data_IF_716472471669
#
_entry.id   IF_716472471669
#
_cell.length_a   1.000
_cell.length_b   1.000
_cell.length_c   1.000
_cell.angle_alpha   90.00
_cell.angle_beta   90.00
_cell.angle_gamma   90.00
#
_symmetry.space_group_name_H-M   'P 1'
#
loop_
_entity.id
_entity.type
_entity.pdbx_description
1 polymer ?
#
# COMPACT_ATOMS: atom_id res chain seq x y z
N UNK A 1 18.16 -1.00 1.29
CA UNK A 1 17.35 -1.11 1.42
C UNK A 1 16.77 -1.96 2.86
N UNK A 2 15.55 -1.38 3.07
CA UNK A 2 15.02 -1.94 4.52
C UNK A 2 13.96 -3.41 4.20
N UNK A 3 13.95 -4.28 5.08
CA UNK A 3 12.95 -5.19 4.92
C UNK A 3 11.91 -5.35 5.68
N UNK A 4 10.66 -4.94 5.62
CA UNK A 4 9.34 -5.12 6.23
C UNK A 4 8.41 -5.84 6.08
N UNK A 5 7.45 -5.03 6.52
CA UNK A 5 6.01 -6.10 6.48
C UNK A 5 4.93 -5.10 6.73
N UNK A 6 3.51 -5.16 5.76
CA UNK A 6 1.99 -4.85 5.97
C UNK A 6 1.60 -5.42 6.95
N UNK A 7 1.22 -4.38 8.11
CA UNK A 7 0.90 -4.91 9.56
C UNK A 7 -0.70 -5.28 9.39
N UNK A 8 -1.80 -5.17 8.21
CA UNK A 8 -2.51 -5.35 7.98
C UNK A 8 -2.78 -7.16 8.36
N UNK A 9 -1.95 -8.43 8.03
CA UNK A 9 -2.15 -9.74 8.05
C UNK A 9 -2.16 -9.63 9.56
N UNK A 10 -1.25 -9.05 10.65
CA UNK A 10 -1.50 -9.48 11.69
C UNK A 10 -2.54 -8.49 12.50
N UNK A 11 -4.14 -8.52 12.06
CA UNK A 11 -4.95 -7.60 12.86
C UNK A 11 -5.34 -7.99 14.37
N UNK A 12 -5.24 -9.32 14.49
CA UNK A 12 -5.63 -9.60 16.19
C UNK A 12 -4.69 -9.65 16.84
N UNK A 13 -3.11 -8.86 16.76
CA UNK A 13 -2.29 -8.25 17.32
C UNK A 13 -2.58 -6.63 17.77
N UNK A 14 -2.12 -6.35 18.75
CA UNK A 14 -1.51 -4.88 19.69
C UNK A 14 -0.63 -4.51 18.76
N UNK A 15 -0.25 -3.20 18.71
CA UNK A 15 1.09 -2.53 18.08
C UNK A 15 2.30 -3.12 18.61
N UNK A 16 2.78 -3.25 20.04
CA UNK A 16 3.82 -3.92 20.62
C UNK A 16 3.62 -5.12 20.15
N UNK A 17 3.02 -6.42 20.20
CA UNK A 17 2.87 -7.31 19.72
C UNK A 17 3.24 -7.65 18.26
N UNK A 18 2.89 -6.77 17.33
CA UNK A 18 3.47 -6.39 16.26
C UNK A 18 4.96 -6.00 16.05
N UNK A 19 5.04 -5.23 16.88
CA UNK A 19 6.63 -4.89 16.96
C UNK A 19 7.58 -6.18 17.35
N UNK A 20 7.08 -6.37 18.14
CA UNK A 20 7.74 -7.40 18.96
C UNK A 20 8.14 -8.78 17.96
N UNK A 21 6.92 -9.37 17.31
CA UNK A 21 6.88 -10.74 16.40
C UNK A 21 8.14 -9.78 15.30
N UNK A 22 8.11 -8.15 14.92
CA UNK A 22 9.15 -7.51 13.67
C UNK A 22 10.44 -7.87 14.28
N UNK A 23 10.50 -7.56 15.72
CA UNK A 23 11.80 -7.76 16.28
C UNK A 23 12.55 -9.37 15.97
N UNK A 24 11.44 -10.24 16.27
CA UNK A 24 11.79 -11.20 16.48
C UNK A 24 11.84 -12.37 15.16
N UNK A 25 11.59 -11.78 14.45
CA UNK A 25 11.79 -12.46 13.07
C UNK A 25 13.10 -11.43 12.19
N UNK A 26 13.68 -10.29 13.21
CA UNK A 26 14.62 -9.26 12.41
C UNK A 26 14.50 -8.95 11.03
N UNK A 27 12.78 -8.04 10.88
CA UNK A 27 13.10 -7.48 10.25
C UNK A 27 13.25 -5.19 10.47
N UNK A 28 13.80 -4.95 9.72
CA UNK A 28 13.95 -3.61 9.90
C UNK A 28 12.75 -2.41 10.35
N UNK A 29 11.47 -2.55 9.54
CA UNK A 29 10.76 -1.86 9.77
C UNK A 29 9.00 -2.23 9.31
N UNK A 30 8.36 -1.56 10.01
CA UNK A 30 6.80 -2.27 9.75
C UNK A 30 5.34 -1.14 9.12
N UNK A 31 5.27 -1.61 8.22
CA UNK A 31 3.97 -0.39 7.51
C UNK A 31 2.98 -0.61 8.86
N UNK A 32 2.47 0.38 9.49
CA UNK A 32 1.59 0.34 10.38
C UNK A 32 -0.28 0.42 9.85
N UNK A 33 -1.02 -0.05 9.89
CA UNK A 33 -2.41 0.26 9.63
C UNK A 33 -2.92 1.64 10.73
N UNK A 34 -3.82 2.08 9.92
CA UNK A 34 -4.38 3.37 10.65
C UNK A 34 -5.29 3.12 10.02
N UNK A 35 -6.36 2.72 9.89
CA UNK A 35 -8.22 2.48 9.73
C UNK A 35 -8.79 3.43 10.71
N UNK A 36 -9.68 4.38 10.49
CA UNK A 36 -10.57 4.37 11.96
C UNK A 36 -11.39 3.11 13.13
N UNK A 37 -10.78 2.87 13.69
CA UNK A 37 -11.08 2.30 14.75
C UNK A 37 -13.02 1.84 14.51
N UNK A 38 -13.39 0.09 14.15
CA UNK A 38 -14.89 0.28 13.87
C UNK A 38 -15.18 -0.92 13.15
N UNK A 39 -16.36 -1.36 12.34
CA UNK A 39 -16.12 -2.53 11.56
C UNK A 39 -15.29 -1.97 10.29
N UNK A 40 -14.63 -3.35 10.10
CA UNK A 40 -14.24 -3.30 8.30
C UNK A 40 -15.47 -3.46 7.60
N UNK A 41 -15.03 -2.76 6.45
CA UNK A 41 -15.80 -2.87 5.17
C UNK A 41 -15.82 -3.87 4.46
N UNK A 42 -14.64 -4.36 3.88
CA UNK A 42 -13.39 -5.38 3.41
C UNK A 42 -12.89 -6.31 4.11
N UNK A 43 -11.82 -7.17 3.77
CA UNK A 43 -10.42 -7.76 3.94
C UNK A 43 -8.89 -6.97 4.26
N UNK A 44 -9.14 -6.75 5.35
CA UNK A 44 -8.17 -5.80 5.25
C UNK A 44 -7.92 -4.22 5.95
N UNK A 45 -9.16 -3.84 5.19
CA UNK A 45 -9.67 -2.70 5.67
C UNK A 45 -10.24 -2.61 6.86
N UNK A 46 -10.01 -1.21 8.03
CA UNK A 46 -10.62 -1.17 9.42
C UNK A 46 -9.67 -1.68 10.42
N UNK A 47 -8.21 -2.38 9.72
CA UNK A 47 -7.09 -2.80 10.49
C UNK A 47 -6.88 -1.53 11.22
N UNK A 48 -6.48 -1.41 12.63
CA UNK A 48 -5.66 0.06 13.44
C UNK A 48 -5.05 -0.61 14.35
N UNK A 49 -3.77 -0.59 14.04
CA UNK A 49 -2.70 -0.54 15.03
C UNK A 49 -2.41 0.37 15.31
N UNK A 50 -2.16 1.90 14.92
CA UNK A 50 -2.60 2.83 15.36
C UNK A 50 -3.34 3.93 15.31
N UNK A 51 -4.24 4.50 16.62
CA UNK A 51 -5.39 5.46 15.94
C UNK A 51 -4.97 6.51 16.20
N UNK A 52 -5.41 7.08 14.87
CA UNK A 52 -4.92 8.50 15.01
C UNK A 52 -5.88 9.84 15.27
N UNK A 53 -7.39 9.19 15.37
CA UNK A 53 -8.60 9.66 15.54
C UNK A 53 -8.16 11.30 16.57
N UNK A 54 -7.67 10.82 17.64
CA UNK A 54 -7.10 11.79 18.86
C UNK A 54 -6.00 12.02 18.70
N UNK A 55 -5.10 11.97 17.80
CA UNK A 55 -3.99 11.32 18.19
C UNK A 55 -2.80 12.48 19.32
N UNK A 56 -2.40 11.95 19.99
CA UNK A 56 -2.04 12.87 21.25
C UNK A 56 -0.40 13.11 21.45
N UNK A 57 0.17 14.09 22.25
CA UNK A 57 2.00 13.57 22.28
C UNK A 57 1.86 12.87 23.37
N UNK A 58 1.81 12.15 24.00
CA UNK A 58 1.58 11.49 24.72
C UNK A 58 1.60 9.41 23.98
N UNK A 59 0.65 9.66 22.87
CA UNK A 59 0.41 8.63 22.01
C UNK A 59 1.38 8.24 21.47
N UNK A 60 2.54 9.72 20.55
CA UNK A 60 3.38 9.82 19.91
C UNK A 60 4.58 8.94 20.82
N UNK A 61 4.84 9.69 21.95
CA UNK A 61 5.76 9.07 23.24
C UNK A 61 5.70 8.21 23.24
N UNK A 62 4.02 7.05 22.98
CA UNK A 62 4.38 5.96 23.48
C UNK A 62 4.65 5.05 22.14
N UNK A 63 4.64 5.49 20.86
CA UNK A 63 5.08 4.79 19.63
C UNK A 63 7.07 4.65 19.60
N UNK A 64 6.86 6.12 20.46
CA UNK A 64 8.38 5.89 20.38
C UNK A 64 9.27 5.01 21.09
N UNK A 65 8.69 5.35 22.27
CA UNK A 65 9.10 3.61 23.61
C UNK A 65 9.21 2.33 22.60
N UNK A 66 8.15 2.04 22.04
CA UNK A 66 7.80 0.76 21.23
C UNK A 66 8.96 0.76 20.57
N UNK A 67 9.47 1.60 19.39
CA UNK A 67 10.22 1.57 18.49
C UNK A 67 11.33 1.18 19.19
N UNK A 68 12.02 2.21 20.04
CA UNK A 68 13.10 1.62 21.01
C UNK A 68 13.34 0.82 21.55
N UNK A 69 12.45 0.31 22.71
CA UNK A 69 12.48 -1.19 23.26
C UNK A 69 12.72 -2.23 21.74
N UNK A 70 11.93 -2.73 20.78
CA UNK A 70 12.19 -3.41 19.88
C UNK A 70 12.58 -3.28 18.58
N UNK A 71 13.81 -1.67 18.63
CA UNK A 71 14.73 -1.73 17.76
C UNK A 71 14.04 -1.96 16.21
N UNK A 72 13.18 -1.82 16.04
CA UNK A 72 12.16 -1.66 14.66
C UNK A 72 11.56 -0.06 14.41
N UNK A 73 12.00 0.13 13.10
CA UNK A 73 11.29 1.07 12.54
C UNK A 73 9.67 0.90 11.97
N UNK A 74 8.99 2.36 11.88
CA UNK A 74 8.02 2.43 10.93
C UNK A 74 8.65 3.38 9.58
N UNK A 75 8.03 2.44 8.77
CA UNK A 75 8.48 2.68 7.18
C UNK A 75 7.28 3.92 6.52
N UNK A 76 5.88 2.99 7.16
CA UNK A 76 5.00 4.28 6.74
C UNK A 76 3.66 4.06 8.04
N UNK A 77 2.96 5.20 7.31
CA UNK A 77 1.44 4.86 7.95
C UNK A 77 0.35 4.32 7.00
N UNK A 78 -0.17 3.43 6.71
CA UNK A 78 -1.37 2.83 5.93
C UNK A 78 -2.94 3.24 6.51
N UNK A 79 -3.56 3.85 5.15
CA UNK A 79 -4.79 3.91 4.88
C UNK A 79 -5.27 3.93 3.75
N UNK A 80 -5.95 2.72 3.16
CA UNK A 80 -6.29 2.27 1.73
C UNK A 80 -8.12 2.69 1.74
N UNK A 81 -8.76 3.94 1.95
CA UNK A 81 -9.95 3.76 1.73
C UNK A 81 -9.97 4.13 -0.30
N UNK A 82 -11.34 4.72 -0.69
CA UNK A 82 -11.39 5.38 -2.03
C UNK A 82 -11.74 6.92 -1.52
N UNK A 83 -10.94 7.99 -1.60
CA UNK A 83 -11.13 9.12 -1.28
C UNK A 83 -11.84 9.94 -2.33
N UNK A 84 -12.10 9.07 -3.38
CA UNK A 84 -13.17 9.53 -4.89
C UNK A 84 -14.14 8.92 -4.91
N UNK A 85 -14.77 8.14 -3.52
CA UNK A 85 -16.33 7.97 -3.39
C UNK A 85 -16.93 8.68 -3.92
N UNK A 86 -18.22 8.04 -4.53
CA UNK A 86 -19.46 8.59 -5.52
C UNK A 86 -20.17 9.15 -3.62
N UNK A 87 -20.26 9.24 -3.02
CA UNK A 87 -20.97 9.44 -1.68
C UNK A 87 -19.79 10.40 -1.57
N UNK A 88 -20.87 11.84 -1.41
CA UNK A 88 -19.99 12.89 -0.87
C UNK A 88 -19.28 13.15 0.80
N UNK A 89 -20.61 12.41 1.24
CA UNK A 89 -20.14 12.34 2.93
C UNK A 89 -19.33 11.22 3.10
N UNK A 90 -19.21 10.23 3.00
CA UNK A 90 -18.28 9.49 2.81
C UNK A 90 -16.69 10.11 2.10
N UNK A 91 -17.18 10.32 1.10
CA UNK A 91 -15.76 10.68 0.90
C UNK A 91 -14.86 12.01 1.55
N UNK A 92 -15.98 13.24 2.28
CA UNK A 92 -15.21 13.88 2.65
C UNK A 92 -14.73 13.23 3.93
N UNK A 93 -15.03 12.45 4.84
CA UNK A 93 -14.98 11.55 6.16
C UNK A 93 -13.52 10.46 5.59
N UNK A 94 -13.69 10.08 4.53
CA UNK A 94 -11.82 9.66 4.22
C UNK A 94 -10.82 10.51 4.17
N UNK A 95 -11.68 11.49 3.52
CA UNK A 95 -10.39 12.89 3.80
C UNK A 95 -9.67 13.21 4.61
N UNK A 96 -10.77 13.47 5.38
CA UNK A 96 -10.46 14.09 6.58
C UNK A 96 -9.93 13.04 7.61
N UNK A 97 -9.75 11.89 7.31
CA UNK A 97 -9.07 11.28 8.27
C UNK A 97 -7.98 10.80 7.79
N UNK A 98 -7.68 10.81 6.04
CA UNK A 98 -6.56 11.15 5.47
C UNK A 98 -5.40 11.92 6.13
N UNK A 99 -6.13 12.92 6.18
CA UNK A 99 -5.57 14.59 6.46
C UNK A 99 -5.00 14.29 7.85
N UNK A 100 -5.76 13.38 9.09
CA UNK A 100 -5.47 13.15 10.34
C UNK A 100 -4.18 12.23 9.94
N UNK A 101 -3.97 10.96 9.58
CA UNK A 101 -2.91 10.68 9.55
C UNK A 101 -1.84 10.90 8.86
N UNK A 102 -1.78 11.84 7.91
CA UNK A 102 -0.94 12.82 7.37
C UNK A 102 -0.22 13.80 8.82
N UNK A 103 -0.68 14.45 9.31
CA UNK A 103 -0.39 15.07 10.84
C UNK A 103 -0.27 14.66 12.09
N UNK A 104 -0.59 12.81 11.78
CA UNK A 104 -0.02 12.00 12.90
C UNK A 104 1.75 11.50 12.34
N UNK A 105 1.66 11.22 11.16
CA UNK A 105 3.35 10.77 10.46
C UNK A 105 4.47 11.28 11.28
N UNK A 106 4.45 12.77 11.30
CA UNK A 106 6.18 13.47 12.07
C UNK A 106 6.20 13.33 13.35
N UNK A 107 5.27 13.30 13.65
CA UNK A 107 4.97 13.28 15.16
C UNK A 107 5.94 11.45 16.05
N UNK A 108 5.68 10.97 14.75
CA UNK A 108 6.42 9.29 15.17
C UNK A 108 7.52 9.35 14.72
N UNK A 109 8.51 10.17 13.94
CA UNK A 109 9.15 10.29 12.45
C UNK A 109 9.46 9.76 11.66
N UNK A 110 8.00 9.33 11.16
CA UNK A 110 7.58 8.75 9.59
C UNK A 110 7.13 10.21 8.64
N UNK A 111 7.89 10.16 7.74
CA UNK A 111 7.56 11.12 6.65
C UNK A 111 6.91 10.26 5.40
N UNK A 112 6.36 9.20 5.20
CA UNK A 112 5.56 8.50 4.57
C UNK A 112 3.96 7.81 4.66
N UNK A 113 3.01 7.96 3.97
CA UNK A 113 1.79 7.87 4.33
C UNK A 113 1.23 7.26 3.40
N UNK A 114 0.84 5.67 3.29
CA UNK A 114 0.55 5.25 1.89
C UNK A 114 -1.03 4.87 1.85
N UNK A 115 -1.62 4.99 0.45
CA UNK A 115 -3.33 5.07 0.18
C UNK A 115 -3.20 4.99 -0.66
N UNK A 116 -4.78 5.08 -1.55
CA UNK A 116 -4.81 4.98 -2.88
C UNK A 116 -5.41 6.18 -3.49
N UNK A 117 -5.44 7.18 -4.65
CA UNK A 117 -6.09 7.84 -5.02
C UNK A 117 -7.56 8.03 -5.77
N UNK A 118 -7.99 7.12 -5.31
CA UNK A 118 -9.74 6.64 -4.80
C UNK A 118 -10.20 6.37 -6.47
N UNK A 119 -11.41 6.06 -7.01
CA UNK A 119 -12.33 6.67 -8.01
C UNK A 119 -13.60 6.39 -7.91
N UNK A 120 -14.43 7.09 -8.32
CA UNK A 120 -16.08 7.14 -9.08
C UNK A 120 -15.97 6.23 -10.28
N UNK A 121 -15.96 4.78 -10.24
CA UNK A 121 -16.36 3.48 -11.32
C UNK A 121 -17.40 4.45 -12.10
N UNK A 122 -18.32 5.56 -11.77
CA UNK A 122 -19.24 5.58 -13.10
C UNK A 122 -19.13 6.71 -13.82
N UNK A 123 -17.59 7.03 -13.52
CA UNK A 123 -17.21 8.37 -13.88
C UNK A 123 -16.09 7.49 -15.19
N UNK A 124 -15.95 8.63 -16.28
CA UNK A 124 -14.42 8.18 -16.88
C UNK A 124 -13.16 8.73 -16.31
N UNK A 125 -12.20 7.93 -17.01
CA UNK A 125 -10.81 8.25 -16.43
C UNK A 125 -10.63 10.01 -16.48
N UNK A 126 -11.11 10.89 -16.93
CA UNK A 126 -10.70 12.45 -17.59
C UNK A 126 -11.66 13.31 -16.46
N UNK A 127 -13.00 12.36 -15.85
CA UNK A 127 -13.86 13.26 -14.79
C UNK A 127 -13.41 12.85 -13.52
N UNK A 128 -12.48 11.72 -13.58
CA UNK A 128 -12.13 11.33 -12.33
C UNK A 128 -11.21 11.95 -11.88
N UNK A 129 -9.80 12.45 -13.40
CA UNK A 129 -8.63 13.06 -12.72
C UNK A 129 -9.12 14.93 -12.64
N UNK A 130 -10.03 15.55 -13.19
CA UNK A 130 -10.93 16.63 -12.63
C UNK A 130 -11.14 16.42 -11.05
N UNK A 131 -12.14 15.60 -10.29
CA UNK A 131 -11.50 15.12 -9.32
C UNK A 131 -10.85 14.66 -8.43
N UNK A 132 -9.69 14.23 -8.79
CA UNK A 132 -8.79 14.15 -8.40
C UNK A 132 -8.00 16.30 -7.39
N UNK A 133 -8.26 16.51 -8.45
CA UNK A 133 -7.72 17.67 -8.66
C UNK A 133 -7.59 18.87 -6.89
N UNK A 134 -9.73 18.64 -7.15
CA UNK A 134 -10.75 18.68 -6.39
C UNK A 134 -10.44 17.92 -4.49
N UNK A 135 -10.31 17.33 -5.04
CA UNK A 135 -10.47 16.83 -3.69
C UNK A 135 -9.28 16.18 -3.20
N UNK A 136 -8.36 16.46 -3.50
CA UNK A 136 -6.74 16.33 -3.11
C UNK A 136 -5.97 17.29 -2.82
N UNK A 137 -6.26 18.44 -3.35
CA UNK A 137 -5.34 19.91 -3.16
C UNK A 137 -5.81 20.00 -1.38
N UNK A 138 -6.49 19.57 -0.75
CA UNK A 138 -6.34 19.81 0.45
C UNK A 138 -5.55 18.75 1.49
N UNK A 139 -5.66 17.48 0.78
CA UNK A 139 -4.60 16.35 1.35
C UNK A 139 -3.02 16.92 1.29
N UNK A 140 -2.88 17.22 -0.04
CA UNK A 140 -1.43 17.45 -0.23
C UNK A 140 -0.38 18.91 0.36
N UNK A 141 -1.88 19.15 0.38
CA UNK A 141 -1.51 21.13 0.98
C UNK A 141 -1.02 20.44 2.88
N UNK A 142 -1.83 19.84 3.27
CA UNK A 142 -1.93 18.91 4.81
C UNK A 142 -0.26 18.12 4.78
N UNK A 143 0.27 17.48 3.42
CA UNK A 143 1.26 16.70 3.48
C UNK A 143 2.48 17.56 3.27
N UNK A 144 2.79 18.65 2.49
CA UNK A 144 3.52 19.84 2.46
C UNK A 144 3.69 20.48 3.41
N UNK A 145 2.74 20.57 4.38
CA UNK A 145 3.18 21.09 5.30
C UNK A 145 3.72 20.37 6.91
N UNK A 146 3.42 19.35 6.74
CA UNK A 146 3.51 18.20 7.64
C UNK A 146 5.36 17.67 6.77
N UNK A 147 5.94 17.76 5.93
CA UNK A 147 6.54 16.93 5.15
C UNK A 147 6.34 15.76 5.22
N UNK A 148 5.52 15.30 4.44
CA UNK A 148 5.41 13.85 4.33
C UNK A 148 4.63 13.89 2.81
N UNK A 149 5.53 12.75 2.69
CA UNK A 149 5.27 12.06 0.78
C UNK A 149 4.21 11.37 1.20
N UNK A 150 3.08 11.30 0.35
CA UNK A 150 1.68 10.33 -0.24
C UNK A 150 2.32 8.88 -1.15
N UNK A 151 2.52 8.04 -0.87
CA UNK A 151 2.96 7.21 -1.67
C UNK A 151 1.62 6.34 -2.49
N UNK A 152 1.61 6.53 -3.29
CA UNK A 152 -0.26 6.09 -4.27
C UNK A 152 0.03 4.21 -4.59
N UNK A 153 -0.38 3.37 -3.39
CA UNK A 153 -0.62 2.12 -4.38
C UNK A 153 -1.78 2.69 -5.49
N UNK A 154 -1.16 1.46 -6.41
CA UNK A 154 -1.99 1.43 -7.76
C UNK A 154 -2.56 0.26 -7.74
N UNK A 155 -3.12 -0.37 -7.08
CA UNK A 155 -3.78 -1.49 -7.30
C UNK A 155 -5.03 -1.03 -7.81
N UNK A 156 -5.60 -1.40 -8.92
CA UNK A 156 -7.16 -1.18 -9.75
C UNK A 156 -7.95 -1.03 -8.37
N UNK A 157 -7.86 -2.13 -7.65
CA UNK A 157 -8.94 -2.08 -6.34
C UNK A 157 -10.80 -3.01 -7.33
N UNK A 158 -10.41 -3.71 -8.33
CA UNK A 158 -11.02 -4.97 -8.87
C UNK A 158 -11.57 -5.96 -8.04
N UNK A 159 -12.47 -5.78 -7.58
CA UNK A 159 -13.15 -7.24 -6.61
C UNK A 159 -14.30 -8.35 -6.65
N UNK A 160 -14.82 -7.33 -7.77
CA UNK A 160 -16.49 -8.19 -8.66
C UNK A 160 -16.47 -7.90 -9.71
N UNK A 161 -16.99 -8.67 -10.73
CA UNK A 161 -17.45 -8.58 -11.63
C UNK A 161 -18.59 -7.03 -12.64
N UNK A 162 -18.85 -6.65 -11.58
CA UNK A 162 -19.55 -5.45 -11.11
C UNK A 162 -19.14 -3.78 -10.99
N UNK A 163 -17.66 -4.48 -11.11
CA UNK A 163 -16.57 -3.02 -10.83
C UNK A 163 -15.92 -3.14 -12.21
N UNK A 164 -16.20 -3.74 -12.46
CA UNK A 164 -15.28 -4.18 -14.21
C UNK A 164 -15.89 -3.23 -15.29
N UNK A 165 -15.20 -2.44 -15.40
CA UNK A 165 -13.58 -2.32 -15.64
C UNK A 165 -13.02 -0.74 -15.20
N UNK A 166 -14.30 -0.54 -14.02
CA UNK A 166 -14.18 0.66 -13.40
C UNK A 166 -12.69 0.92 -12.26
N UNK A 167 -12.98 -0.36 -11.47
CA UNK A 167 -12.64 -0.25 -9.63
C UNK A 167 -12.78 0.69 -9.53
N UNK A 168 -12.13 0.91 -8.13
CA UNK A 168 -12.21 2.03 -7.16
C UNK A 168 -10.96 3.12 -6.89
N UNK A 169 -9.95 2.18 -8.03
CA UNK A 169 -8.61 3.40 -7.70
C UNK A 169 -8.01 3.82 -9.36
N UNK A 170 -7.90 5.36 -9.46
CA UNK A 170 -7.80 5.31 -11.07
C UNK A 170 -6.34 5.50 -11.40
N UNK A 171 -5.88 5.33 -10.42
CA UNK A 171 -4.17 5.33 -10.65
C UNK A 171 -3.30 3.86 -10.87
N UNK A 172 -3.82 3.29 -12.00
CA UNK A 172 -3.93 1.88 -12.20
C UNK A 172 -2.93 1.18 -12.88
N UNK A 173 -2.34 2.63 -14.04
CA UNK A 173 -1.67 2.23 -15.10
C UNK A 173 -0.25 3.33 -15.12
N UNK A 174 0.69 3.21 -15.72
CA UNK A 174 1.57 4.00 -16.13
C UNK A 174 1.08 5.60 -16.98
N UNK A 175 0.20 5.31 -18.09
CA UNK A 175 -0.46 6.72 -18.59
C UNK A 175 -1.16 7.67 -17.57
N UNK A 176 -1.64 7.07 -16.44
CA UNK A 176 -2.39 7.57 -15.44
C UNK A 176 -1.29 8.17 -14.60
N UNK A 177 -0.34 7.19 -14.18
CA UNK A 177 0.61 7.82 -12.97
C UNK A 177 1.19 9.01 -14.20
N UNK A 178 1.38 9.36 -14.94
CA UNK A 178 1.87 10.50 -15.71
C UNK A 178 1.18 11.62 -16.02
N UNK A 179 -0.14 10.94 -15.62
CA UNK A 179 -1.14 12.42 -15.50
C UNK A 179 -0.82 13.00 -14.37
N UNK A 180 -1.37 11.97 -13.10
CA UNK A 180 -1.15 12.81 -11.86
C UNK A 180 -0.01 13.11 -11.55
N UNK A 181 1.39 12.70 -11.96
CA UNK A 181 2.54 13.82 -11.52
C UNK A 181 2.83 14.98 -12.31
N UNK A 182 2.54 15.04 -13.20
CA UNK A 182 1.77 16.36 -14.07
C UNK A 182 1.14 17.71 -13.58
N UNK A 183 0.19 16.54 -12.98
CA UNK A 183 -1.00 17.53 -12.21
C UNK A 183 -0.26 17.80 -10.84
N UNK A 184 -0.03 17.42 -10.25
CA UNK A 184 1.12 17.01 -8.43
C UNK A 184 2.44 17.33 -8.99
N UNK A 185 2.52 18.78 -8.99
CA UNK A 185 4.27 18.99 -9.35
C UNK A 185 5.11 19.15 -8.09
N UNK A 186 4.26 19.21 -6.90
CA UNK A 186 4.80 19.44 -5.83
C UNK A 186 6.27 18.37 -5.22
N UNK A 187 6.25 17.43 -5.71
CA UNK A 187 6.64 16.37 -5.15
C UNK A 187 6.24 15.22 -3.62
N UNK A 188 4.77 15.92 -3.28
CA UNK A 188 4.23 15.29 -2.35
C UNK A 188 3.69 13.93 -2.74
N UNK A 189 3.33 13.75 -3.89
CA UNK A 189 2.71 12.73 -4.38
C UNK A 189 3.86 11.78 -5.30
N UNK A 190 3.49 9.77 -4.54
CA UNK A 190 4.44 9.07 -5.35
C UNK A 190 4.08 8.10 -5.39
N UNK A 191 4.59 6.88 -5.50
CA UNK A 191 4.38 5.47 -5.34
C UNK A 191 4.97 4.83 -4.87
N UNK A 192 4.06 4.34 -3.82
CA UNK A 192 3.85 2.81 -2.96
C UNK A 192 3.99 1.38 -4.03
N UNK A 193 4.82 1.10 -4.69
CA UNK A 193 5.16 0.50 -5.92
C UNK A 193 4.79 -0.87 -5.56
N UNK A 194 3.74 -1.44 -6.14
CA UNK A 194 3.49 -3.37 -5.91
C UNK A 194 3.65 -3.78 -7.40
N UNK A 195 4.42 -5.17 -7.63
CA UNK A 195 4.82 -5.42 -8.83
C UNK A 195 3.72 -6.37 -9.29
N UNK A 196 2.75 -6.76 -7.98
CA UNK A 196 1.74 -8.21 -8.25
C UNK A 196 0.61 -7.39 -8.94
N UNK A 197 0.07 -6.09 -8.69
CA UNK A 197 -0.96 -5.32 -9.66
C UNK A 197 -0.45 -5.39 -11.29
N UNK A 198 0.60 -5.46 -11.43
CA UNK A 198 1.08 -5.50 -13.06
C UNK A 198 1.48 -6.53 -13.80
N UNK A 199 1.46 -7.67 -13.08
CA UNK A 199 1.43 -9.16 -13.75
C UNK A 199 0.33 -9.49 -14.06
N UNK A 200 -0.68 -8.81 -13.52
CA UNK A 200 -2.08 -9.62 -14.13
C UNK A 200 -2.54 -8.57 -15.35
N UNK A 201 -2.10 -7.47 -15.09
CA UNK A 201 -2.29 -6.65 -16.27
C UNK A 201 -1.58 -6.18 -17.29
N UNK A 202 -0.43 -7.17 -17.63
CA UNK A 202 0.57 -7.48 -18.53
C UNK A 202 1.55 -5.78 -18.47
N UNK A 203 1.83 -5.83 -17.41
CA UNK A 203 2.52 -4.64 -17.85
C UNK A 203 4.25 -4.83 -17.07
N UNK A 204 4.77 -4.48 -17.99
CA UNK A 204 6.02 -4.63 -17.75
C UNK A 204 7.12 -3.86 -16.14
N UNK A 205 7.00 -4.42 -15.20
CA UNK A 205 7.20 -3.86 -13.81
C UNK A 205 8.24 -3.51 -14.18
N UNK A 206 9.93 -3.72 -14.19
CA UNK A 206 11.03 -3.27 -14.56
C UNK A 206 11.32 -1.97 -15.81
N UNK A 207 10.32 -1.95 -16.30
CA UNK A 207 10.23 -0.76 -17.35
C UNK A 207 9.75 0.40 -16.37
N UNK A 208 8.57 -0.07 -15.95
CA UNK A 208 7.67 0.71 -14.95
C UNK A 208 8.83 1.50 -13.87
N UNK A 209 9.49 0.61 -13.01
CA UNK A 209 9.99 1.14 -12.11
C UNK A 209 11.07 1.93 -12.53
N UNK A 210 11.95 1.83 -13.84
CA UNK A 210 12.77 2.64 -14.26
C UNK A 210 12.33 3.97 -14.81
N UNK A 211 11.10 3.99 -15.54
CA UNK A 211 10.45 5.27 -15.93
C UNK A 211 9.95 6.55 -14.64
N UNK A 212 9.37 5.38 -13.35
CA UNK A 212 8.92 6.02 -12.31
C UNK A 212 9.91 6.33 -11.18
N UNK A 213 11.13 5.64 -11.46
CA UNK A 213 12.43 5.66 -10.23
C UNK A 213 12.19 6.86 -9.39
N UNK A 214 12.41 8.33 -9.82
CA UNK A 214 12.28 9.51 -8.91
C UNK A 214 11.50 9.93 -8.37
N UNK A 215 9.92 9.04 -8.58
CA UNK A 215 8.31 9.05 -7.97
C UNK A 215 8.21 7.90 -6.71
N UNK A 216 9.33 7.19 -6.30
CA UNK A 216 9.08 6.12 -5.61
C UNK A 216 9.30 6.59 -4.37
N UNK A 217 8.14 6.31 -3.28
CA UNK A 217 8.24 6.83 -1.80
C UNK A 217 8.25 5.54 -1.57
N UNK A 218 7.73 4.39 -1.85
CA UNK A 218 7.70 3.40 -0.72
C UNK A 218 7.65 2.09 -1.08
N UNK A 219 7.69 0.80 -1.40
CA UNK A 219 7.45 -0.51 -1.84
C UNK A 219 6.76 -2.03 -1.77
N UNK A 220 5.35 -2.52 -2.00
CA UNK A 220 4.69 -3.31 -1.67
C UNK A 220 5.77 -4.96 -2.32
N UNK A 221 6.21 -5.61 -1.38
CA UNK A 221 6.54 -6.97 -2.13
C UNK A 221 5.04 -8.15 -1.79
N UNK A 222 4.62 -8.10 -3.05
CA UNK A 222 3.81 -8.88 -3.50
C UNK A 222 3.64 -9.68 -4.37
N UNK A 223 3.50 -10.78 -4.49
CA UNK A 223 3.26 -12.00 -6.04
C UNK A 223 1.82 -11.90 -6.25
N UNK A 224 1.78 -12.28 -7.65
CA UNK A 224 0.65 -12.58 -8.50
C UNK A 224 0.42 -13.79 -8.87
N UNK A 225 -0.35 -14.48 -9.34
CA UNK A 225 -0.40 -15.77 -10.22
C UNK A 225 -1.57 -15.68 -10.97
N UNK A 226 -1.67 -15.54 -12.27
CA UNK A 226 -2.27 -16.03 -12.97
C UNK A 226 -2.90 -16.97 -13.82
N UNK A 227 -4.30 -18.24 -13.06
CA UNK A 227 -4.63 -19.45 -13.30
C UNK A 227 -5.52 -19.13 -14.98
N UNK A 228 -4.60 -19.33 -15.72
CA UNK A 228 -4.66 -19.42 -17.03
C UNK A 228 -5.49 -20.44 -17.72
N UNK A 229 -6.29 -21.38 -17.02
CA UNK A 229 -7.66 -22.34 -17.14
C UNK A 229 -8.48 -21.54 -16.93
N UNK A 230 -9.16 -20.89 -15.56
CA UNK A 230 -10.00 -20.20 -15.66
C UNK A 230 -10.25 -18.84 -16.26
N UNK A 231 -8.74 -18.03 -16.61
CA UNK A 231 -8.25 -17.14 -18.31
C UNK A 231 -8.97 -17.79 -18.77
N UNK A 232 -8.69 -18.51 -19.51
CA UNK A 232 -9.17 -19.36 -20.44
C UNK A 232 -11.08 -18.73 -20.96
N UNK A 233 -11.20 -19.70 -19.74
CA UNK A 233 -13.13 -19.72 -19.57
C UNK A 233 -13.85 -18.54 -19.42
N UNK A 234 -13.52 -17.28 -19.06
CA UNK A 234 -14.08 -16.09 -18.50
C UNK A 234 -13.35 -14.93 -19.82
N UNK A 235 -12.11 -14.69 -19.92
CA UNK A 235 -11.29 -13.87 -20.36
C UNK A 235 -10.90 -12.73 -19.30
N UNK A 236 -10.40 -12.18 -19.99
CA UNK A 236 -9.49 -10.89 -19.20
C UNK A 236 -10.22 -9.85 -18.40
N UNK A 237 -11.90 -9.74 -19.47
CA UNK A 237 -13.08 -9.18 -18.53
C UNK A 237 -14.06 -10.12 -17.68
N UNK A 238 -13.54 -11.14 -17.25
CA UNK A 238 -13.90 -11.90 -16.40
C UNK A 238 -12.78 -11.99 -14.88
N UNK A 239 -13.87 -12.57 -13.87
CA UNK A 239 -13.11 -12.41 -12.55
C UNK A 239 -12.81 -13.56 -12.21
N UNK A 240 -11.34 -13.75 -11.17
CA UNK A 240 -10.95 -15.00 -10.19
C UNK A 240 -9.84 -16.20 -11.06
N UNK A 241 -9.31 -14.80 -12.17
CA UNK A 241 -8.37 -15.55 -13.12
C UNK A 241 -6.97 -15.10 -12.44
N UNK A 242 -7.02 -14.05 -11.93
CA UNK A 242 -5.53 -14.34 -10.71
C UNK A 242 -5.76 -13.82 -9.63
N UNK A 243 -4.74 -13.73 -8.69
CA UNK A 243 -4.68 -14.68 -7.34
C UNK A 243 -3.18 -14.41 -6.76
N UNK A 244 -3.51 -13.08 -5.52
CA UNK A 244 -2.22 -13.13 -4.79
C UNK A 244 -1.52 -14.30 -4.11
N UNK A 245 -0.46 -14.02 -3.97
CA UNK A 245 0.71 -14.94 -3.67
C UNK A 245 1.99 -14.44 -2.66
N UNK A 246 2.27 -15.07 -2.12
CA UNK A 246 3.51 -15.06 -1.44
C UNK A 246 4.50 -14.57 -2.37
N UNK A 247 5.52 -13.71 -2.16
CA UNK A 247 6.93 -13.72 -2.66
C UNK A 247 7.79 -14.56 -3.34
N UNK A 248 7.78 -15.38 -4.52
CA UNK A 248 8.08 -16.11 -4.84
C UNK A 248 7.70 -17.28 -5.05
N UNK A 249 5.87 -17.21 -4.94
CA UNK A 249 4.73 -18.20 -5.21
C UNK A 249 4.09 -17.48 -6.48
N UNK A 250 3.91 -16.26 -7.63
CA UNK A 250 3.71 -16.16 -8.48
C UNK A 250 4.49 -15.93 -9.43
N UNK A 251 4.09 -14.72 -10.55
CA UNK A 251 4.84 -14.81 -11.71
C UNK A 251 5.77 -13.47 -11.91
N UNK A 252 5.37 -12.82 -10.38
CA UNK A 252 6.31 -11.84 -10.23
C UNK A 252 8.25 -12.56 -10.65
N UNK A 253 8.68 -11.25 -11.53
CA UNK A 253 10.14 -11.31 -11.84
C UNK A 253 10.86 -10.87 -11.08
N UNK A 254 11.31 -11.37 -9.63
CA UNK A 254 11.95 -10.84 -8.52
C UNK A 254 13.36 -10.35 -9.35
N UNK A 255 13.79 -11.25 -9.62
CA UNK A 255 15.14 -11.17 -10.30
C UNK A 255 15.18 -9.42 -10.95
N UNK A 256 14.61 -9.16 -11.94
CA UNK A 256 14.53 -7.96 -12.86
C UNK A 256 13.71 -7.07 -12.26
N UNK A 257 12.94 -7.34 -11.07
CA UNK A 257 12.61 -6.49 -10.17
C UNK A 257 13.08 -5.29 -9.19
N UNK A 258 14.26 -6.61 -8.39
CA UNK A 258 15.46 -5.49 -7.52
C UNK A 258 16.79 -5.30 -8.33
N UNK A 259 16.70 -5.50 -9.59
CA UNK A 259 17.88 -5.08 -10.87
C UNK A 259 17.13 -4.20 -10.95
N UNK A 260 16.06 -3.67 -11.56
CA UNK A 260 15.39 -2.09 -12.03
C UNK A 260 15.22 -1.33 -10.69
N UNK A 261 14.78 -2.15 -9.55
CA UNK A 261 14.65 -0.60 -8.33
C UNK A 261 16.20 -0.53 -7.72
N UNK A 262 17.07 -1.02 -7.72
CA UNK A 262 18.84 -1.13 -6.94
C UNK A 262 18.90 0.15 -8.40
N UNK A 263 18.73 -0.03 -9.76
CA UNK A 263 19.06 0.85 -11.11
C UNK A 263 18.08 2.28 -11.22
N UNK A 264 17.13 2.42 -10.12
CA UNK A 264 16.70 3.76 -9.65
C UNK A 264 17.30 4.47 -8.70
N UNK A 265 18.46 3.51 -7.89
CA UNK A 265 18.78 4.51 -6.44
C UNK A 265 17.36 4.32 -5.20
N UNK A 266 17.04 3.39 -5.67
CA UNK A 266 16.12 3.29 -4.39
C UNK A 266 16.85 2.82 -3.16
N UNK A 267 16.49 3.42 -2.03
CA UNK A 267 17.16 2.92 -1.10
C UNK A 267 16.20 2.67 0.40
N UNK A 268 15.38 3.18 0.17
CA UNK A 268 13.65 3.08 0.88
C UNK A 268 13.71 1.47 1.32
N UNK A 269 11.94 1.59 1.99
CA UNK A 269 11.42 0.07 2.93
C UNK A 269 11.09 -0.57 1.47
N UNK A 270 11.22 -1.80 1.67
CA UNK A 270 10.27 -2.97 0.46
C UNK A 270 9.19 -3.69 1.65
N UNK A 271 8.45 -3.26 1.77
CA UNK A 271 7.18 -3.98 2.49
C UNK A 271 6.62 -5.52 2.30
N UNK A 272 6.84 -6.36 3.20
CA UNK A 272 5.99 -7.91 2.71
C UNK A 272 4.20 -7.52 2.65
N UNK A 273 3.72 -7.51 1.78
CA UNK A 273 2.38 -7.78 1.94
C UNK A 273 1.63 -9.15 1.80
N UNK A 274 0.88 -9.48 2.63
CA UNK A 274 0.52 -10.81 2.25
C UNK A 274 -1.05 -10.63 1.94
N UNK A 275 -1.46 -11.61 1.00
CA UNK A 275 -2.87 -11.34 0.83
C UNK A 275 -3.57 -12.58 0.07
N UNK A 276 -2.43 -13.49 0.11
CA UNK A 276 -2.69 -15.23 -0.12
C UNK A 276 -3.55 -15.84 0.92
N UNK A 277 -4.84 -16.04 0.78
CA UNK A 277 -5.59 -17.10 1.58
C UNK A 277 -5.46 -18.29 1.67
N UNK A 278 -4.27 -18.98 1.23
CA UNK A 278 -3.96 -19.95 1.50
C UNK A 278 -3.36 -19.76 3.32
N UNK A 279 -2.78 -18.91 3.66
CA UNK A 279 -2.15 -18.52 4.63
C UNK A 279 -3.22 -17.35 5.63
N UNK A 280 -4.14 -17.15 5.47
CA UNK A 280 -5.26 -16.64 6.21
C UNK A 280 -6.00 -16.82 7.51
N UNK A 281 -6.52 -18.91 7.44
CA UNK A 281 -6.50 -19.26 8.48
C UNK A 281 -6.84 -19.38 9.91
N UNK A 282 -5.55 -19.05 10.15
CA UNK A 282 -5.32 -18.94 11.61
C UNK A 282 -3.94 -17.57 12.03
N UNK A 283 -3.82 -17.12 12.73
CA UNK A 283 -2.37 -16.23 13.44
C UNK A 283 -1.08 -16.97 12.76
N UNK A 284 -1.21 -18.07 13.51
CA UNK A 284 0.31 -18.84 12.97
C UNK A 284 0.53 -19.07 11.63
N UNK A 285 -0.48 -19.52 10.73
CA UNK A 285 -0.21 -19.52 9.27
C UNK A 285 0.24 -17.81 8.70
N UNK A 286 -1.09 -17.24 8.82
CA UNK A 286 0.06 -15.25 9.00
C UNK A 286 1.18 -15.29 9.22
N UNK A 287 1.51 -15.35 10.18
CA UNK A 287 3.23 -15.35 10.59
C UNK A 287 3.66 -16.18 10.15
N UNK A 288 3.27 -17.38 9.23
CA UNK A 288 4.14 -18.36 8.81
C UNK A 288 4.23 -17.80 7.36
N UNK A 289 3.33 -16.69 6.90
CA UNK A 289 3.20 -16.48 5.48
C UNK A 289 4.68 -15.07 5.22
N UNK A 290 4.42 -14.27 6.58
CA UNK A 290 5.44 -13.13 6.74
C UNK A 290 6.77 -14.17 6.53
N UNK A 291 6.96 -15.02 7.47
CA UNK A 291 8.45 -15.60 7.66
C UNK A 291 8.80 -16.16 6.72
N UNK A 292 7.83 -16.91 5.15
CA UNK A 292 7.99 -17.67 4.52
C UNK A 292 8.68 -16.56 2.91
N UNK A 293 7.75 -15.42 2.81
CA UNK A 293 8.04 -14.42 2.34
C UNK A 293 9.32 -13.72 2.94
N UNK A 294 9.70 -13.69 3.70
CA UNK A 294 11.21 -12.93 4.02
C UNK A 294 12.43 -13.60 3.89
N UNK A 295 12.33 -15.23 3.90
CA UNK A 295 13.29 -15.68 3.46
C UNK A 295 13.78 -15.71 2.04
N UNK A 296 12.57 -15.79 1.18
CA UNK A 296 12.30 -15.77 -0.54
C UNK A 296 13.15 -14.49 -0.51
N UNK A 297 12.87 -13.29 0.01
CA UNK A 297 13.58 -11.77 -0.16
C UNK A 297 14.82 -11.83 0.35
N UNK A 298 15.24 -12.38 1.46
CA UNK A 298 16.38 -12.21 2.25
C UNK A 298 17.67 -11.75 1.32
N UNK A 299 18.00 -12.90 -0.22
CA UNK A 299 19.17 -12.35 -0.90
C UNK A 299 18.91 -11.27 -1.45
N UNK A 300 17.96 -10.54 -1.52
CA UNK A 300 18.10 -9.21 -2.31
C UNK A 300 18.50 -8.19 -1.05
N UNK A 301 18.02 -8.04 0.27
CA UNK A 301 18.81 -7.38 0.90
C UNK A 301 20.05 -7.68 2.36
N UNK A 302 20.98 -7.64 1.24
CA UNK A 302 21.91 -7.82 1.67
C UNK A 302 23.13 -6.91 2.85
#
# INVERSE_FOLDING_TARGET
MKLGFVSAILADLSLEEVLHFAATEEFDCVELMCWPPGKAERRYAGVTHLDVSDFTAAAAAHVHQLVRIHGVGVSALGYYPNPLDPDPTHRKLVADHLIKVIEAAPQIGVNVVNTFIGRDPALTVDANMAMVEAVWTPILRAAEKADVRVGIEHCPMIFTDDEWPGGKNVAMCPEVWRKLFAMVPGGQLGLNFDPSHLVWQFIDCARALREFGPHLVHVHAKDERIDRDRLHEVGVMGHGWHDPKLPGLGEVNWGAFFAALTDTGYTGPVCIEVEDRAYERNLDDRKRAVRQSKRFLDPYFG
#
